data_IF_053828649475
#
_entry.id   IF_053828649475
#
_cell.length_a   1.000
_cell.length_b   1.000
_cell.length_c   1.000
_cell.angle_alpha   90.00
_cell.angle_beta   90.00
_cell.angle_gamma   90.00
#
_symmetry.space_group_name_H-M   'P 1'
#
loop_
_entity.id
_entity.type
_entity.pdbx_description
1 polymer ?
#
# COMPACT_ATOMS: atom_id res chain seq x y z
N UNK A 1 -1.13 12.16 -8.30
CA UNK A 1 -2.25 11.13 -9.16
C UNK A 1 -2.46 10.42 -8.65
N UNK A 2 -3.88 9.88 -7.49
CA UNK A 2 -4.11 8.69 -6.79
C UNK A 2 -4.40 7.26 -7.14
N UNK A 3 -4.14 7.19 -8.75
CA UNK A 3 -4.32 6.11 -9.74
C UNK A 3 -3.20 5.29 -9.54
N UNK A 4 -1.87 6.20 -9.59
CA UNK A 4 -0.59 5.64 -9.57
C UNK A 4 -0.11 5.38 -8.16
N UNK A 5 -0.48 4.39 -7.35
CA UNK A 5 0.08 4.17 -6.22
C UNK A 5 0.58 2.93 -6.57
N UNK A 6 2.46 2.74 -6.32
CA UNK A 6 3.49 1.78 -6.58
C UNK A 6 2.91 0.14 -6.29
N UNK A 7 3.58 -0.43 -6.73
CA UNK A 7 3.70 -2.22 -6.00
C UNK A 7 4.84 -2.40 -5.51
N UNK A 8 5.02 -2.76 -4.57
CA UNK A 8 5.65 -3.30 -3.46
C UNK A 8 5.62 -5.38 -3.35
N UNK A 9 6.86 -5.73 -3.20
CA UNK A 9 6.80 -7.58 -3.86
C UNK A 9 7.77 -7.98 -3.59
N UNK A 10 7.90 -9.28 -3.26
CA UNK A 10 9.38 -10.15 -3.01
C UNK A 10 9.69 -11.53 -4.49
N UNK A 11 8.88 -11.01 -5.59
CA UNK A 11 8.54 -12.00 -6.32
C UNK A 11 7.85 -13.24 -5.89
N UNK A 12 7.15 -13.42 -4.65
CA UNK A 12 6.46 -14.41 -4.11
C UNK A 12 5.24 -14.00 -3.72
N UNK A 13 5.22 -12.61 -3.19
CA UNK A 13 4.12 -11.99 -2.79
C UNK A 13 4.06 -11.28 -3.64
N UNK A 14 3.21 -9.85 -4.15
CA UNK A 14 2.96 -8.64 -4.54
C UNK A 14 2.07 -8.04 -4.10
N UNK A 15 1.70 -6.60 -3.97
CA UNK A 15 0.46 -5.80 -3.61
C UNK A 15 0.75 -4.27 -4.00
N UNK A 16 -0.54 -3.72 -4.83
CA UNK A 16 -0.20 -2.14 -4.98
C UNK A 16 -0.54 -1.45 -3.62
N UNK A 17 0.00 -0.27 -3.65
CA UNK A 17 0.04 0.12 -1.91
C UNK A 17 -1.60 0.70 -1.55
N UNK A 18 -2.31 0.61 -0.81
CA UNK A 18 -3.56 0.94 -0.98
C UNK A 18 -4.32 -0.30 -1.61
N UNK A 19 -3.96 -0.83 -2.31
CA UNK A 19 -4.95 -1.83 -3.17
C UNK A 19 -5.43 -2.59 -2.82
N UNK A 20 -6.59 -3.36 -3.27
CA UNK A 20 -8.04 -4.37 -2.71
C UNK A 20 -7.72 -5.33 -2.80
N UNK A 21 -5.99 -6.26 -3.14
CA UNK A 21 -5.65 -7.38 -3.34
C UNK A 21 -4.19 -7.58 -2.96
N UNK A 22 -3.79 -8.81 -2.54
CA UNK A 22 -2.23 -9.63 -2.48
C UNK A 22 -2.33 -10.25 -3.33
N UNK A 23 -1.45 -10.61 -4.36
CA UNK A 23 -1.27 -11.21 -5.49
C UNK A 23 -0.01 -12.58 -4.59
N UNK A 24 0.15 -13.97 -5.05
CA UNK A 24 0.82 -14.44 -4.78
C UNK A 24 1.26 -15.43 -6.07
N UNK A 25 2.47 -15.84 -6.14
CA UNK A 25 3.25 -16.67 -7.38
C UNK A 25 2.42 -17.60 -7.51
N UNK A 26 2.12 -18.35 -8.53
CA UNK A 26 1.45 -20.18 -8.46
C UNK A 26 0.43 -19.92 -7.85
N UNK A 27 -0.54 -19.08 -7.37
CA UNK A 27 -1.84 -19.03 -7.02
C UNK A 27 -3.03 -18.31 -8.13
N UNK A 28 -3.97 -19.30 -8.41
CA UNK A 28 -4.70 -18.81 -9.70
C UNK A 28 -5.96 -19.13 -8.86
N UNK A 29 -6.79 -19.03 -9.37
CA UNK A 29 -8.09 -18.51 -9.83
C UNK A 29 -8.15 -19.88 -11.11
N UNK A 30 -8.68 -20.45 -10.57
CA UNK A 30 -8.84 -22.01 -11.34
C UNK A 30 -10.32 -21.27 -12.93
N UNK A 31 -10.49 -21.95 -13.51
CA UNK A 31 -11.28 -21.72 -14.76
C UNK A 31 -12.21 -20.90 -14.34
N UNK A 32 -12.76 -19.76 -15.26
CA UNK A 32 -13.65 -18.60 -14.92
C UNK A 32 -15.03 -18.80 -15.41
N UNK A 33 -15.74 -19.19 -14.09
CA UNK A 33 -17.58 -19.70 -14.50
C UNK A 33 -17.88 -20.81 -15.21
N UNK A 34 -17.33 -21.95 -15.66
CA UNK A 34 -18.05 -22.51 -16.62
C UNK A 34 -17.36 -22.35 -17.99
N UNK A 35 -16.47 -21.78 -18.36
CA UNK A 35 -16.17 -21.49 -19.33
C UNK A 35 -15.30 -22.69 -19.66
N UNK A 36 -15.22 -23.83 -21.12
CA UNK A 36 -14.09 -24.34 -21.83
C UNK A 36 -13.49 -23.96 -22.10
N UNK A 37 -12.31 -23.28 -21.15
CA UNK A 37 -10.97 -22.88 -21.50
C UNK A 37 -10.68 -21.47 -21.32
N UNK A 38 -11.41 -20.67 -20.67
CA UNK A 38 -11.09 -19.18 -20.99
C UNK A 38 -10.07 -19.03 -19.60
N UNK A 39 -8.61 -18.64 -19.93
CA UNK A 39 -7.72 -18.35 -19.14
C UNK A 39 -7.95 -17.84 -17.35
N UNK A 40 -7.36 -18.82 -17.08
CA UNK A 40 -6.93 -18.94 -15.83
C UNK A 40 -6.43 -17.29 -14.74
N UNK A 41 -6.57 -16.77 -13.92
CA UNK A 41 -6.16 -15.36 -13.80
C UNK A 41 -5.69 -15.29 -12.49
N UNK A 42 -4.56 -14.71 -12.00
CA UNK A 42 -3.90 -14.90 -10.13
C UNK A 42 -4.83 -14.78 -9.62
N UNK A 43 -5.42 -15.52 -8.76
CA UNK A 43 -5.89 -15.35 -7.67
C UNK A 43 -5.58 -14.26 -6.65
N UNK A 44 -7.20 -13.67 -6.52
CA UNK A 44 -7.18 -12.16 -5.69
C UNK A 44 -6.70 -12.61 -4.06
N UNK A 45 -5.69 -12.65 -3.14
CA UNK A 45 -5.75 -12.86 -1.73
C UNK A 45 -6.39 -11.30 -1.04
N UNK A 46 -7.36 -11.49 -0.31
CA UNK A 46 -7.79 -10.62 0.54
C UNK A 46 -6.30 -9.55 1.46
N UNK A 47 -6.44 -8.34 1.14
CA UNK A 47 -5.47 -7.41 1.63
C UNK A 47 -5.61 -6.65 3.02
N UNK A 48 -5.02 -6.87 4.19
CA UNK A 48 -4.26 -5.81 5.08
C UNK A 48 -4.62 -4.85 4.88
N UNK A 49 -5.56 -4.28 5.78
CA UNK A 49 -5.72 -2.39 5.50
C UNK A 49 -5.92 -1.72 6.76
N UNK A 50 -4.91 -1.83 7.37
CA UNK A 50 -4.91 -1.06 8.01
C UNK A 50 -3.98 0.50 7.54
N UNK A 51 -4.81 1.75 7.88
CA UNK A 51 -4.22 3.16 7.25
C UNK A 51 -4.43 4.68 8.50
N UNK A 52 -3.64 5.41 8.62
CA UNK A 52 -3.88 6.66 9.24
C UNK A 52 -4.79 7.95 8.25
N UNK A 53 -6.40 7.82 8.61
CA UNK A 53 -6.96 8.43 8.39
C UNK A 53 -6.53 10.02 8.42
N UNK A 54 -6.67 10.46 7.23
CA UNK A 54 -6.29 12.00 7.25
C UNK A 54 -7.74 12.62 6.77
N UNK A 55 -7.81 13.99 7.26
CA UNK A 55 -8.96 14.75 7.77
C UNK A 55 -8.86 14.92 5.65
N UNK A 56 -10.55 14.45 5.27
CA UNK A 56 -10.59 14.12 3.42
C UNK A 56 -11.53 15.79 3.42
N UNK A 57 -11.50 16.55 4.48
CA UNK A 57 -12.05 17.69 4.25
C UNK A 57 -11.50 19.38 4.69
N UNK A 58 -10.22 18.91 4.99
CA UNK A 58 -8.93 19.76 5.28
C UNK A 58 -9.20 20.35 3.50
N UNK A 59 -8.88 21.56 3.55
CA UNK A 59 -9.17 22.11 1.98
C UNK A 59 -7.55 22.08 1.78
N UNK A 60 -6.94 21.96 0.28
CA UNK A 60 -5.65 21.71 -0.01
C UNK A 60 -4.94 22.99 0.43
N UNK A 61 -5.36 24.09 0.48
CA UNK A 61 -4.88 25.17 1.20
C UNK A 61 -4.20 25.13 2.97
N UNK A 62 -5.21 24.58 3.23
CA UNK A 62 -5.01 24.30 4.82
C UNK A 62 -3.98 22.93 5.20
N UNK A 63 -3.69 22.09 3.76
CA UNK A 63 -2.64 21.20 3.64
C UNK A 63 -1.32 21.45 3.52
N UNK A 64 -1.74 22.95 3.12
CA UNK A 64 0.16 23.15 2.64
C UNK A 64 0.26 24.46 3.98
N UNK A 65 -0.58 24.56 4.50
CA UNK A 65 -0.21 26.01 6.02
C UNK A 65 0.03 24.61 7.19
N UNK A 66 -0.54 23.73 7.45
CA UNK A 66 -0.40 22.96 8.48
C UNK A 66 -0.25 21.66 8.15
N UNK A 67 1.15 21.06 7.16
CA UNK A 67 0.97 20.24 7.44
C UNK A 67 0.78 18.53 5.97
N UNK A 68 1.13 18.33 5.16
CA UNK A 68 1.35 17.71 4.12
C UNK A 68 1.67 15.89 4.42
N UNK A 69 1.07 15.51 2.91
CA UNK A 69 1.34 14.05 2.52
C UNK A 69 2.64 14.01 1.64
N UNK A 70 3.90 12.89 2.02
CA UNK A 70 4.51 12.82 1.20
C UNK A 70 4.75 11.85 0.58
N UNK A 71 5.30 10.81 -0.39
CA UNK A 71 5.63 9.70 -0.98
C UNK A 71 6.80 9.62 -1.44
N UNK A 72 7.78 8.78 -1.25
CA UNK A 72 8.84 8.02 -1.87
C UNK A 72 8.79 6.86 -1.75
N UNK A 73 9.53 6.29 -3.02
CA UNK A 73 10.32 5.10 -2.94
C UNK A 73 11.60 4.67 -2.76
N UNK A 74 11.89 3.98 -1.83
CA UNK A 74 13.45 3.86 -1.97
C UNK A 74 13.86 2.78 -2.77
N UNK A 75 14.68 3.18 -3.74
CA UNK A 75 14.52 1.58 -4.54
C UNK A 75 15.87 0.41 -4.32
N UNK A 76 16.78 1.15 -3.97
CA UNK A 76 17.80 0.35 -3.29
C UNK A 76 17.66 -0.70 -1.90
N UNK A 77 16.24 -0.02 -1.03
CA UNK A 77 15.87 -1.14 -0.39
C UNK A 77 14.65 -1.81 -0.74
N UNK A 78 13.96 -1.26 -1.43
CA UNK A 78 12.58 -1.85 -2.07
C UNK A 78 11.54 -1.17 -1.00
N UNK A 79 11.64 -0.23 -0.40
CA UNK A 79 10.66 -0.22 0.32
C UNK A 79 9.67 1.40 -0.12
N UNK A 80 8.37 1.23 -0.42
CA UNK A 80 7.49 2.60 0.24
C UNK A 80 7.23 3.47 1.11
N UNK A 81 7.51 4.89 1.12
CA UNK A 81 7.22 5.13 2.20
C UNK A 81 6.07 6.54 1.79
N UNK A 82 5.25 6.91 3.20
CA UNK A 82 4.56 8.10 3.18
C UNK A 82 4.56 8.68 4.57
N UNK A 83 4.83 9.96 4.57
CA UNK A 83 5.45 11.24 5.67
C UNK A 83 4.03 11.57 5.52
N UNK A 84 3.49 12.09 6.63
CA UNK A 84 1.80 12.48 7.43
C UNK A 84 2.35 13.73 8.21
N UNK A 85 1.85 14.78 8.41
CA UNK A 85 1.81 16.06 9.29
C UNK A 85 0.65 16.16 9.74
N UNK A 86 0.05 16.74 10.97
CA UNK A 86 -1.06 16.76 11.58
C UNK A 86 -2.31 15.88 10.62
N UNK A 87 -2.07 14.79 10.85
CA UNK A 87 -3.01 14.27 10.33
C UNK A 87 -4.77 14.47 11.05
N UNK A 88 -5.45 14.46 10.60
CA UNK A 88 -7.58 14.79 11.49
C UNK A 88 -7.01 16.52 12.12
N UNK A 89 -6.26 17.04 11.88
CA UNK A 89 -6.09 18.20 12.40
C UNK A 89 -5.39 18.51 13.80
N UNK A 90 -4.54 17.09 13.85
CA UNK A 90 -3.82 16.94 14.95
C UNK A 90 -2.63 17.67 15.07
N UNK A 91 -2.18 18.61 15.35
CA UNK A 91 -1.00 19.25 15.34
C UNK A 91 0.30 19.09 16.26
N UNK A 92 1.37 19.17 15.68
CA UNK A 92 2.42 18.63 16.13
C UNK A 92 2.34 16.68 16.48
N UNK A 93 1.67 16.24 15.45
CA UNK A 93 1.67 14.65 14.84
C UNK A 93 1.98 14.34 13.53
N UNK A 94 3.46 13.62 14.23
CA UNK A 94 3.86 13.40 12.57
C UNK A 94 3.88 11.71 12.37
N UNK A 95 3.39 11.18 11.30
CA UNK A 95 2.90 9.92 10.88
C UNK A 95 4.30 9.37 9.97
N UNK A 96 4.75 8.07 9.43
CA UNK A 96 5.49 7.53 8.99
C UNK A 96 4.78 6.08 8.48
N UNK A 97 4.87 6.40 7.50
CA UNK A 97 3.97 4.70 7.18
C UNK A 97 5.12 4.09 6.34
N UNK A 98 5.72 2.80 6.40
CA UNK A 98 6.38 2.33 5.08
C UNK A 98 5.66 0.56 4.89
N UNK A 99 5.67 0.63 3.33
CA UNK A 99 5.49 -0.95 3.08
C UNK A 99 6.48 -1.68 2.20
N UNK A 100 6.82 -3.10 2.24
CA UNK A 100 7.64 -3.75 1.70
C UNK A 100 7.55 -5.24 1.64
N UNK A 101 8.49 -5.83 0.85
CA UNK A 101 8.03 -7.93 0.88
C UNK A 101 9.87 -7.52 1.38
N UNK A 102 10.02 -8.76 2.37
CA UNK A 102 11.16 -8.77 2.96
C UNK A 102 11.88 -10.03 1.44
N UNK A 103 13.01 -9.65 0.88
CA UNK A 103 13.42 -11.07 0.16
C UNK A 103 13.97 -12.49 1.19
N UNK A 104 14.04 -12.53 2.20
CA UNK A 104 14.20 -13.74 3.10
C UNK A 104 13.05 -13.96 3.43
N UNK A 105 12.08 -13.73 4.05
CA UNK A 105 11.00 -13.78 4.36
C UNK A 105 9.54 -14.16 3.28
N UNK A 106 9.53 -14.77 2.27
CA UNK A 106 8.48 -14.33 0.98
C UNK A 106 7.33 -14.76 1.27
N UNK A 107 6.64 -15.67 2.30
CA UNK A 107 5.64 -15.39 3.01
C UNK A 107 5.02 -13.99 3.23
N UNK A 108 5.90 -13.15 3.46
CA UNK A 108 5.82 -11.78 4.18
C UNK A 108 5.48 -10.89 3.72
N UNK A 109 4.47 -10.12 3.82
CA UNK A 109 3.98 -8.55 3.67
C UNK A 109 4.39 -7.63 4.66
N UNK A 110 4.53 -6.24 5.06
CA UNK A 110 4.71 -5.30 6.25
C UNK A 110 4.39 -4.32 5.31
N UNK A 111 3.30 -3.77 6.61
CA UNK A 111 2.91 -2.27 6.61
C UNK A 111 3.18 -1.96 8.11
N UNK A 112 4.21 -0.92 8.13
CA UNK A 112 5.01 -0.48 9.11
C UNK A 112 4.16 0.77 9.26
N UNK A 113 3.93 1.51 11.03
CA UNK A 113 3.32 2.66 10.99
C UNK A 113 4.00 3.61 12.24
N UNK A 114 4.71 4.69 12.45
CA UNK A 114 5.63 5.49 13.22
C UNK A 114 4.76 6.32 13.53
N UNK A 115 4.17 6.79 15.05
CA UNK A 115 3.73 7.87 15.27
C UNK A 115 4.92 8.64 16.60
N UNK A 116 4.80 9.81 15.95
CA UNK A 116 5.82 10.80 16.46
C UNK A 116 4.84 12.09 17.25
#
# INVERSE_FOLDING_TARGET
>A
DGNLMPEVGNGHLARKVKGPAIFAAGLYNGDAQGSTGESSHRARLPPYNAWVKMDENASREQTSAQGGSGYALDVERAVFMQRSYDPLNAPGVEVDQSWYAPLHEPTVLVHEIRVW
#
